data_IF_578117092692
#
_entry.id   IF_578117092692
#
_cell.length_a   1.000
_cell.length_b   1.000
_cell.length_c   1.000
_cell.angle_alpha   90.00
_cell.angle_beta   90.00
_cell.angle_gamma   90.00
#
_symmetry.space_group_name_H-M   'P 1'
#
loop_
_entity.id
_entity.type
_entity.pdbx_description
1 polymer ?
#
# COMPACT_ATOMS: atom_id res chain seq x y z
N UNK A 1 -2.20 11.25 -22.99
CA UNK A 1 -2.82 10.10 -22.27
C UNK A 1 -4.30 10.28 -22.45
N UNK A 2 -4.85 11.17 -21.49
CA UNK A 2 -6.46 11.31 -21.13
C UNK A 2 -7.35 10.81 -22.39
N UNK A 3 -6.93 11.61 -23.71
CA UNK A 3 -7.24 11.11 -25.06
C UNK A 3 -7.70 9.57 -25.65
N UNK A 4 -6.43 8.90 -25.43
CA UNK A 4 -5.60 7.86 -25.96
C UNK A 4 -6.52 6.62 -24.92
N UNK A 5 -6.41 7.11 -24.12
CA UNK A 5 -7.12 6.25 -22.98
C UNK A 5 -8.52 6.00 -23.33
N UNK A 6 -9.37 7.35 -23.16
CA UNK A 6 -10.75 7.48 -23.45
C UNK A 6 -10.68 6.82 -25.31
N UNK A 7 -10.29 6.51 -25.98
CA UNK A 7 -10.71 6.25 -27.12
C UNK A 7 -10.15 5.02 -27.06
N UNK A 8 -9.24 4.06 -26.95
CA UNK A 8 -8.98 2.44 -26.12
C UNK A 8 -10.47 2.45 -25.75
N UNK A 9 -10.79 2.43 -24.66
CA UNK A 9 -12.61 2.36 -23.69
C UNK A 9 -13.30 2.91 -24.59
N UNK A 10 -13.51 3.33 -25.85
CA UNK A 10 -14.85 3.61 -26.52
C UNK A 10 -14.70 2.90 -27.60
N UNK A 11 -13.50 2.28 -28.14
CA UNK A 11 -13.74 1.11 -28.82
C UNK A 11 -13.57 -0.22 -28.43
N UNK A 12 -13.04 -0.42 -27.31
CA UNK A 12 -13.38 -1.57 -26.12
C UNK A 12 -14.62 -2.25 -26.76
N UNK A 13 -14.98 -3.45 -26.45
CA UNK A 13 -16.81 -4.36 -26.60
C UNK A 13 -16.81 -4.10 -25.11
N UNK A 14 -16.10 -4.45 -24.15
CA UNK A 14 -16.12 -4.00 -22.63
C UNK A 14 -14.89 -4.07 -21.66
N UNK A 15 -15.20 -3.30 -21.16
CA UNK A 15 -14.15 -2.99 -19.90
C UNK A 15 -14.21 -3.76 -18.37
N UNK A 16 -12.98 -4.42 -18.22
CA UNK A 16 -13.31 -5.03 -16.67
C UNK A 16 -12.04 -4.01 -15.54
N UNK A 17 -12.75 -3.58 -14.21
CA UNK A 17 -12.13 -2.32 -13.81
C UNK A 17 -11.67 -3.50 -12.20
N UNK A 18 -10.63 -3.03 -11.81
CA UNK A 18 -10.16 -4.18 -10.65
C UNK A 18 -11.01 -3.07 -9.04
N UNK A 19 -11.78 -2.04 -9.25
CA UNK A 19 -12.55 -2.22 -8.26
C UNK A 19 -13.56 -1.05 -8.39
N UNK A 20 -14.68 -0.53 -7.70
CA UNK A 20 -15.95 -0.10 -7.98
C UNK A 20 -15.53 1.49 -8.47
N UNK A 21 -14.38 2.06 -7.35
CA UNK A 21 -13.78 3.42 -7.21
C UNK A 21 -13.09 3.17 -8.72
N UNK A 22 -12.28 2.53 -9.59
CA UNK A 22 -11.66 2.33 -10.87
C UNK A 22 -12.99 2.43 -11.53
N UNK A 23 -14.12 1.74 -11.50
CA UNK A 23 -15.28 1.81 -12.75
C UNK A 23 -16.10 3.22 -12.38
N UNK A 24 -16.15 3.70 -11.45
CA UNK A 24 -16.90 4.65 -11.17
C UNK A 24 -16.10 6.04 -11.81
N UNK A 25 -14.15 6.22 -12.07
CA UNK A 25 -13.33 7.22 -12.12
C UNK A 25 -13.87 6.93 -13.76
N UNK A 26 -13.68 5.76 -14.19
CA UNK A 26 -14.34 5.13 -16.23
C UNK A 26 -15.33 5.81 -16.86
N UNK A 27 -16.64 5.81 -15.85
CA UNK A 27 -17.70 6.45 -16.44
C UNK A 27 -18.05 7.58 -15.91
N UNK A 28 -17.95 8.30 -15.04
CA UNK A 28 -17.79 9.77 -14.86
C UNK A 28 -16.69 10.78 -15.74
N UNK A 29 -15.07 10.44 -15.60
CA UNK A 29 -14.55 11.07 -16.03
C UNK A 29 -13.72 10.45 -17.80
N UNK A 30 -14.39 9.16 -17.67
CA UNK A 30 -13.94 8.89 -19.81
C UNK A 30 -15.51 9.13 -20.33
N UNK A 31 -16.74 9.45 -19.67
CA UNK A 31 -17.94 9.18 -20.32
C UNK A 31 -18.46 8.04 -20.65
N UNK A 32 -17.43 6.45 -20.04
CA UNK A 32 -17.86 5.30 -20.94
C UNK A 32 -19.41 4.94 -20.64
N UNK A 33 -20.13 4.32 -21.28
CA UNK A 33 -21.89 3.83 -20.80
C UNK A 33 -21.27 2.91 -19.96
N UNK A 34 -21.71 2.72 -18.24
CA UNK A 34 -21.78 1.72 -17.55
C UNK A 34 -22.45 0.39 -17.67
N UNK A 35 -22.87 0.27 -18.46
CA UNK A 35 -23.74 -1.09 -19.45
C UNK A 35 -21.99 -2.28 -20.23
N UNK A 36 -21.38 -1.41 -20.70
CA UNK A 36 -19.82 -1.63 -20.65
C UNK A 36 -18.65 -2.15 -19.82
N UNK A 37 -19.16 -1.74 -18.50
CA UNK A 37 -17.98 -1.66 -17.35
C UNK A 37 -18.26 -2.57 -16.52
N UNK A 38 -17.36 -3.61 -16.32
CA UNK A 38 -18.04 -4.06 -14.89
C UNK A 38 -16.64 -4.96 -13.95
N UNK A 39 -16.97 -4.29 -12.62
CA UNK A 39 -15.74 -4.74 -11.63
C UNK A 39 -15.53 -6.26 -11.53
N UNK A 40 -14.09 -6.52 -11.23
CA UNK A 40 -13.34 -7.76 -11.20
C UNK A 40 -12.83 -7.32 -10.20
N UNK A 41 -12.77 -8.09 -8.58
CA UNK A 41 -11.51 -7.45 -7.69
C UNK A 41 -10.61 -8.06 -7.98
N UNK A 42 -9.39 -7.70 -7.73
CA UNK A 42 -7.70 -8.40 -7.44
C UNK A 42 -7.80 -9.43 -6.50
N UNK A 43 -7.24 -10.78 -6.64
CA UNK A 43 -7.51 -11.28 -5.21
C UNK A 43 -5.73 -11.79 -5.33
N UNK A 44 -5.08 -12.67 -3.93
CA UNK A 44 -4.14 -12.98 -4.14
C UNK A 44 -4.05 -14.45 -4.18
N UNK A 45 -2.59 -15.28 -4.88
CA UNK A 45 -2.18 -16.57 -4.51
C UNK A 45 -2.67 -16.96 -3.14
N UNK A 46 -3.01 -18.23 -3.24
CA UNK A 46 -2.58 -18.99 -1.44
C UNK A 46 -1.21 -18.71 -1.03
N UNK A 47 -0.64 -18.57 -0.21
CA UNK A 47 0.59 -18.58 0.34
C UNK A 47 1.02 -20.26 0.23
N UNK A 48 2.18 -20.28 -0.74
CA UNK A 48 2.98 -21.87 -0.64
C UNK A 48 3.98 -22.37 0.66
N UNK A 49 3.80 -23.31 0.82
CA UNK A 49 4.56 -23.95 1.75
C UNK A 49 5.65 -23.52 2.56
N UNK A 50 6.72 -22.90 1.12
CA UNK A 50 8.11 -22.43 1.31
C UNK A 50 7.69 -20.88 1.96
N UNK A 51 6.60 -20.67 2.07
CA UNK A 51 6.24 -19.00 2.63
C UNK A 51 5.53 -19.11 3.87
N UNK A 52 4.66 -20.11 3.95
CA UNK A 52 4.27 -20.68 5.35
C UNK A 52 5.54 -21.38 6.74
N UNK A 53 6.68 -21.20 6.11
CA UNK A 53 7.58 -22.13 6.89
C UNK A 53 8.30 -20.96 7.04
N UNK A 54 8.74 -19.69 6.70
CA UNK A 54 9.10 -18.77 6.81
C UNK A 54 9.11 -18.43 8.36
N UNK A 55 10.34 -19.01 9.14
CA UNK A 55 10.03 -17.87 10.46
C UNK A 55 11.09 -16.73 10.74
N UNK A 56 10.63 -15.20 11.22
CA UNK A 56 11.15 -14.27 11.52
C UNK A 56 11.05 -13.93 13.36
N UNK A 57 12.23 -13.64 14.21
CA UNK A 57 12.09 -13.15 15.08
C UNK A 57 11.45 -11.82 15.39
N UNK A 58 10.49 -11.61 16.27
CA UNK A 58 10.03 -10.67 16.55
C UNK A 58 10.61 -10.23 18.07
N UNK A 59 10.79 -8.69 17.80
CA UNK A 59 11.12 -8.01 19.26
C UNK A 59 10.28 -8.09 20.07
N UNK A 60 10.05 -8.31 21.65
CA UNK A 60 8.98 -8.24 22.21
C UNK A 60 9.17 -6.57 23.17
N UNK A 61 10.42 -6.34 22.66
CA UNK A 61 10.07 -4.20 23.15
C UNK A 61 9.87 -3.25 22.11
N UNK A 62 10.30 -3.51 21.07
CA UNK A 62 10.20 -3.08 19.48
C UNK A 62 9.02 -3.51 18.68
N UNK A 63 8.46 -2.41 18.32
CA UNK A 63 7.14 -3.08 17.38
C UNK A 63 7.19 -2.64 16.06
N UNK A 64 6.99 -2.99 14.51
CA UNK A 64 8.06 -3.08 13.50
C UNK A 64 6.49 -2.49 12.39
N UNK A 65 6.63 -0.71 11.80
CA UNK A 65 5.16 -0.61 11.26
C UNK A 65 5.70 -0.57 9.79
N UNK A 66 5.47 -1.47 8.59
CA UNK A 66 6.07 -1.30 7.54
C UNK A 66 5.28 -0.35 6.74
N UNK A 67 5.52 -0.11 5.63
CA UNK A 67 5.07 0.90 4.25
C UNK A 67 6.09 -0.46 3.29
N UNK A 68 5.17 -0.86 2.12
CA UNK A 68 5.79 -1.64 1.01
C UNK A 68 5.13 -0.47 -0.03
N UNK A 69 5.66 -0.87 -0.97
CA UNK A 69 5.41 -0.39 -2.75
C UNK A 69 6.23 0.66 -3.12
N UNK A 70 5.60 1.19 -4.70
CA UNK A 70 6.77 1.97 -4.90
C UNK A 70 6.51 3.24 -4.62
N UNK A 71 7.62 3.96 -4.12
CA UNK A 71 7.86 5.26 -3.24
C UNK A 71 7.82 6.14 -4.63
N UNK A 72 6.67 6.55 -4.55
CA UNK A 72 6.27 7.91 -5.67
C UNK A 72 4.84 8.59 -4.54
N UNK A 73 4.43 9.69 -5.38
CA UNK A 73 3.56 10.45 -4.76
C UNK A 73 2.39 10.22 -4.49
N UNK A 74 1.61 9.15 -5.52
CA UNK A 74 0.63 8.25 -4.80
C UNK A 74 0.61 7.50 -4.49
N UNK A 75 1.32 6.92 -3.61
CA UNK A 75 1.56 6.14 -2.85
C UNK A 75 1.84 6.23 -1.34
N UNK A 76 2.07 7.58 -1.67
CA UNK A 76 2.16 8.46 -0.15
C UNK A 76 3.11 8.48 0.99
N UNK A 77 4.41 8.36 0.66
CA UNK A 77 5.02 7.88 1.31
C UNK A 77 5.30 9.25 2.41
N UNK A 78 5.16 10.36 2.19
CA UNK A 78 5.18 11.47 2.70
C UNK A 78 4.53 11.20 3.66
N UNK A 79 3.00 11.14 3.80
CA UNK A 79 2.35 10.33 5.19
C UNK A 79 2.45 9.56 5.69
N UNK A 80 3.48 8.88 5.05
CA UNK A 80 4.04 7.40 6.21
C UNK A 80 5.17 8.19 7.41
N UNK A 81 5.40 9.02 6.65
CA UNK A 81 6.98 9.51 7.44
C UNK A 81 6.02 10.34 8.42
N UNK A 82 5.16 11.32 7.98
CA UNK A 82 4.95 12.47 8.98
C UNK A 82 3.86 11.39 10.38
N UNK A 83 3.28 10.71 9.83
CA UNK A 83 2.94 9.97 10.69
C UNK A 83 3.38 9.43 12.03
N UNK A 84 4.58 8.77 11.38
CA UNK A 84 6.18 8.20 11.86
C UNK A 84 6.49 9.16 13.20
N UNK A 85 6.39 10.46 12.74
CA UNK A 85 6.96 11.52 13.27
C UNK A 85 6.04 11.96 15.14
N UNK A 86 4.60 11.64 14.13
CA UNK A 86 3.58 11.97 14.98
C UNK A 86 3.75 10.85 16.60
N UNK A 87 3.36 9.49 15.71
CA UNK A 87 3.86 8.42 16.85
C UNK A 87 5.25 8.35 17.82
N UNK A 88 6.21 8.84 17.16
CA UNK A 88 7.09 8.62 18.04
C UNK A 88 7.56 9.79 18.80
N UNK A 89 6.44 10.85 18.93
CA UNK A 89 6.14 12.02 20.09
C UNK A 89 5.27 11.03 21.27
N UNK A 90 4.32 10.24 20.93
CA UNK A 90 3.70 9.12 22.06
C UNK A 90 5.03 7.87 22.24
N UNK A 91 5.44 7.66 21.80
CA UNK A 91 6.26 6.32 22.36
C UNK A 91 7.48 5.96 21.61
N UNK A 92 8.85 5.41 21.71
CA UNK A 92 10.03 4.98 21.89
C UNK A 92 10.49 3.48 21.39
N UNK A 93 8.86 2.77 21.33
CA UNK A 93 9.13 1.60 21.07
C UNK A 93 8.74 1.28 19.97
N UNK A 94 8.93 1.99 19.21
CA UNK A 94 8.22 1.65 16.87
C UNK A 94 9.39 1.81 16.47
N UNK A 95 9.87 0.84 15.42
CA UNK A 95 10.65 1.15 14.03
C UNK A 95 9.30 1.08 12.99
N UNK A 96 10.16 2.14 11.67
CA UNK A 96 9.58 2.04 10.64
C UNK A 96 9.73 1.65 9.68
N UNK A 97 9.62 1.03 8.79
CA UNK A 97 10.08 0.26 7.60
C UNK A 97 9.70 0.35 6.63
N UNK A 98 10.49 1.20 5.11
CA UNK A 98 10.02 1.26 4.08
C UNK A 98 10.64 0.62 3.17
N UNK A 99 10.04 0.18 2.50
CA UNK A 99 10.30 -1.48 1.29
C UNK A 99 9.76 -0.70 0.26
N UNK A 100 10.55 -0.86 -0.75
CA UNK A 100 10.54 -0.61 -1.98
C UNK A 100 11.55 0.70 -2.73
N UNK A 101 11.19 0.87 -4.08
CA UNK A 101 12.11 2.03 -4.70
C UNK A 101 10.92 3.04 -5.47
N UNK A 102 11.63 4.26 -5.60
CA UNK A 102 10.96 5.46 -6.35
C UNK A 102 11.79 6.72 -6.41
N UNK A 103 11.08 7.71 -7.37
CA UNK A 103 11.64 9.11 -7.57
C UNK A 103 11.61 9.68 -6.21
N UNK A 104 10.79 9.48 -4.82
CA UNK A 104 10.98 10.02 -4.08
C UNK A 104 11.80 9.27 -2.65
N UNK A 105 12.70 8.71 -2.95
CA UNK A 105 13.35 7.95 -2.11
C UNK A 105 14.07 8.56 -1.08
N UNK A 106 15.37 9.79 -1.79
CA UNK A 106 16.43 10.76 -1.64
C UNK A 106 14.83 11.47 -0.72
N UNK A 107 14.01 11.89 -0.83
CA UNK A 107 13.10 12.79 -0.57
C UNK A 107 13.03 12.23 0.92
N UNK A 108 12.14 11.44 0.76
CA UNK A 108 11.96 10.37 2.19
C UNK A 108 13.25 10.16 3.15
N UNK A 109 14.23 10.00 2.63
CA UNK A 109 15.18 9.93 3.95
C UNK A 109 15.80 11.57 4.15
N UNK A 110 15.57 12.27 3.31
CA UNK A 110 15.88 13.59 4.16
C UNK A 110 14.34 14.37 4.80
N UNK A 111 13.41 13.47 4.26
CA UNK A 111 12.54 14.01 5.50
C UNK A 111 12.48 13.38 6.87
N UNK A 112 12.97 12.49 6.90
CA UNK A 112 13.09 11.57 7.84
C UNK A 112 14.47 12.49 8.62
N UNK A 113 15.23 12.51 8.05
CA UNK A 113 16.15 14.07 8.76
C UNK A 113 15.59 14.71 9.39
N UNK A 114 14.97 15.38 8.12
CA UNK A 114 14.55 16.68 9.08
C UNK A 114 13.42 16.46 10.15
N UNK A 115 13.04 15.64 10.42
CA UNK A 115 11.93 15.32 11.25
C UNK A 115 12.14 14.24 12.25
N UNK A 116 13.92 14.44 12.89
CA UNK A 116 14.96 13.94 13.64
C UNK A 116 14.21 12.09 14.11
N UNK A 117 13.97 11.92 13.21
CA UNK A 117 13.78 10.24 13.54
C UNK A 117 14.61 9.41 12.31
N UNK A 118 15.37 9.66 11.49
CA UNK A 118 16.39 8.74 10.61
C UNK A 118 16.60 7.58 11.36
N UNK A 119 17.19 7.46 12.86
CA UNK A 119 17.43 6.31 13.80
C UNK A 119 16.33 5.33 13.72
N UNK A 120 14.89 6.11 13.35
CA UNK A 120 13.75 4.86 13.92
C UNK A 120 13.17 4.35 12.47
N UNK A 121 14.33 4.81 11.50
CA UNK A 121 13.94 4.43 10.09
C UNK A 121 14.91 3.24 9.46
N UNK A 122 14.13 2.44 8.43
CA UNK A 122 14.86 1.33 7.79
C UNK A 122 14.12 1.46 6.43
N UNK A 123 15.18 1.91 5.76
CA UNK A 123 14.72 2.07 3.95
C UNK A 123 15.17 0.70 3.61
N UNK A 124 14.77 -0.28 2.66
CA UNK A 124 15.02 -1.45 2.07
C UNK A 124 15.85 -1.47 1.14
N UNK A 125 15.38 -0.17 0.50
CA UNK A 125 15.14 -1.07 -1.54
C UNK A 125 14.10 -1.81 -1.73
N UNK A 126 14.26 -1.95 -3.12
CA UNK A 126 13.00 -2.67 -3.74
C UNK A 126 13.38 -4.28 -2.95
N UNK A 127 12.49 -5.14 -3.14
CA UNK A 127 11.80 -6.28 -2.00
C UNK A 127 11.41 -7.28 -3.24
N UNK A 128 12.10 -8.66 -3.65
CA UNK A 128 11.47 -9.55 -4.32
C UNK A 128 11.02 -10.62 -3.62
N UNK A 129 9.92 -11.09 -4.21
CA UNK A 129 9.33 -12.83 -4.12
C UNK A 129 9.90 -13.08 -2.43
N UNK A 130 10.73 -14.10 -1.53
CA UNK A 130 10.41 -14.63 -0.68
C UNK A 130 10.78 -13.26 0.52
N UNK A 131 11.43 -12.20 -0.07
CA UNK A 131 11.95 -10.89 0.62
C UNK A 131 10.41 -10.01 1.48
N UNK A 132 9.44 -9.87 0.43
CA UNK A 132 8.20 -9.41 0.83
C UNK A 132 7.86 -10.05 1.77
N UNK A 133 7.66 -11.17 1.78
CA UNK A 133 7.18 -12.17 2.86
C UNK A 133 7.97 -12.08 4.26
N UNK A 134 9.42 -12.60 3.93
CA UNK A 134 9.85 -12.16 5.54
C UNK A 134 10.11 -10.75 6.10
N UNK A 135 9.88 -9.86 4.84
CA UNK A 135 9.36 -8.04 5.84
C UNK A 135 8.57 -7.91 6.33
N UNK A 136 6.77 -8.97 5.55
CA UNK A 136 6.25 -8.78 6.01
C UNK A 136 5.50 -9.80 7.47
N UNK A 137 6.04 -10.80 7.50
CA UNK A 137 6.31 -11.05 8.75
C UNK A 137 7.17 -10.80 10.02
N UNK A 138 7.80 -10.04 9.54
CA UNK A 138 8.60 -9.13 10.39
C UNK A 138 8.06 -7.90 11.24
N UNK A 139 6.80 -7.44 10.65
CA UNK A 139 6.28 -6.43 10.94
C UNK A 139 4.66 -6.71 11.77
N UNK A 140 4.54 -5.75 12.65
CA UNK A 140 3.29 -5.77 13.40
C UNK A 140 2.22 -4.84 12.79
N UNK A 141 2.74 -3.90 11.97
CA UNK A 141 1.47 -3.23 11.49
C UNK A 141 1.75 -2.76 9.80
N UNK A 142 0.55 -2.86 9.19
CA UNK A 142 1.50 -2.51 7.88
C UNK A 142 0.20 -1.18 7.39
N UNK A 143 1.15 -0.54 6.67
CA UNK A 143 0.39 0.86 6.40
C UNK A 143 0.07 1.20 5.00
N UNK A 144 -0.82 1.47 4.26
CA UNK A 144 -0.70 1.67 2.56
C UNK A 144 -1.24 3.23 3.04
N UNK A 145 -1.08 4.37 3.09
CA UNK A 145 -1.25 5.40 2.84
C UNK A 145 -1.70 6.26 1.64
N UNK A 146 -1.76 5.21 0.54
CA UNK A 146 -2.01 5.73 -1.17
C UNK A 146 -3.04 6.99 -0.91
N UNK A 147 -2.71 7.75 -2.05
CA UNK A 147 -2.92 9.59 -2.13
C UNK A 147 -4.17 8.68 -2.99
N UNK A 148 -4.10 8.04 -3.91
CA UNK A 148 -5.23 7.37 -5.15
C UNK A 148 -4.46 5.69 -5.35
N UNK A 149 -5.62 4.79 -4.97
CA UNK A 149 -5.19 3.17 -5.82
C UNK A 149 -5.89 2.41 -6.30
N UNK A 150 -5.69 2.11 -7.36
CA UNK A 150 -6.97 1.47 -7.93
C UNK A 150 -7.40 0.38 -7.44
N UNK A 151 -6.61 -0.35 -6.95
CA UNK A 151 -7.02 -1.71 -5.93
C UNK A 151 -6.49 -1.90 -4.40
N UNK A 152 -4.48 -2.13 -4.94
CA UNK A 152 -4.07 -2.32 -3.36
C UNK A 152 -3.82 -3.96 -2.77
N UNK A 153 -2.75 -4.42 -3.74
CA UNK A 153 -2.81 -5.67 -3.63
C UNK A 153 -1.92 -6.14 -2.14
N UNK A 154 -0.77 -5.15 -1.68
CA UNK A 154 0.05 -5.40 -0.51
C UNK A 154 -1.03 -5.44 0.71
N UNK A 155 -1.67 -4.61 1.14
CA UNK A 155 -2.90 -5.00 2.01
C UNK A 155 -3.24 -6.28 2.23
N UNK A 156 -3.52 -7.28 1.28
CA UNK A 156 -3.71 -8.69 0.76
C UNK A 156 -2.75 -9.69 1.29
N UNK A 157 -1.55 -9.11 0.72
CA UNK A 157 -0.30 -9.56 1.44
C UNK A 157 -0.08 -10.05 2.45
N UNK A 158 -0.37 -8.53 3.14
CA UNK A 158 0.44 -8.30 4.57
C UNK A 158 -1.03 -8.84 5.41
N UNK A 159 -1.98 -9.23 4.96
CA UNK A 159 -3.09 -9.65 5.85
C UNK A 159 -3.22 -11.36 5.54
N UNK A 160 -2.63 -11.75 4.75
CA UNK A 160 -2.24 -13.55 4.32
C UNK A 160 -1.29 -14.24 5.35
N UNK A 161 -0.76 -13.26 5.91
CA UNK A 161 0.68 -13.53 7.11
C UNK A 161 0.63 -12.77 8.18
N UNK A 162 -0.94 -12.24 8.41
CA UNK A 162 -1.38 -12.19 9.97
C UNK A 162 -1.19 -10.57 10.15
N UNK A 163 -0.36 -10.01 9.51
CA UNK A 163 -0.21 -8.53 10.12
C UNK A 163 -1.20 -7.42 9.22
N UNK A 164 -1.98 -7.30 10.43
CA UNK A 164 -2.87 -5.76 10.83
C UNK A 164 -2.89 -4.81 9.78
N UNK A 165 -3.45 -4.37 9.05
CA UNK A 165 -3.45 -3.52 7.58
C UNK A 165 -4.18 -2.13 8.76
N UNK A 166 -3.62 -0.95 8.29
CA UNK A 166 -3.92 0.40 7.95
C UNK A 166 -3.97 0.68 7.06
N UNK A 167 -5.15 1.14 5.95
CA UNK A 167 -5.01 1.50 4.65
C UNK A 167 -5.77 3.11 4.36
N UNK A 168 -5.63 3.85 3.65
CA UNK A 168 -6.52 4.77 2.62
C UNK A 168 -7.88 4.46 2.32
N UNK A 169 -8.90 5.15 2.74
CA UNK A 169 -10.26 4.85 2.26
C UNK A 169 -10.04 4.95 0.45
N UNK A 170 -9.21 5.90 -0.05
CA UNK A 170 -9.29 6.06 -1.40
C UNK A 170 -8.58 5.04 -2.54
N UNK A 171 -8.80 3.69 -1.62
CA UNK A 171 -8.22 2.66 -2.20
C UNK A 171 -9.42 1.70 -2.60
N UNK A 172 -9.41 1.12 -4.13
CA UNK A 172 -10.03 0.19 -4.01
C UNK A 172 -10.16 -1.29 -3.05
N UNK A 173 -9.06 -1.68 -2.60
CA UNK A 173 -9.43 -2.35 -1.40
C UNK A 173 -10.16 -2.01 -0.49
N UNK A 174 -10.27 -0.99 -0.21
CA UNK A 174 -11.15 -0.86 0.69
C UNK A 174 -12.37 -0.77 0.97
N UNK A 175 -12.98 -1.28 -0.62
CA UNK A 175 -13.93 -1.82 -0.84
C UNK A 175 -14.72 -3.01 -0.26
N UNK A 176 -13.42 -4.07 -0.12
CA UNK A 176 -13.75 -5.42 0.15
C UNK A 176 -12.97 -5.75 1.72
N UNK A 177 -12.36 -5.17 2.44
CA UNK A 177 -11.59 -5.40 3.29
C UNK A 177 -12.39 -4.60 4.80
N UNK A 178 -12.71 -5.82 5.35
CA UNK A 178 -13.47 -5.14 6.78
C UNK A 178 -12.73 -5.34 8.13
N UNK A 179 -11.58 -5.97 7.75
CA UNK A 179 -10.77 -6.26 9.11
C UNK A 179 -9.60 -5.69 9.33
N UNK A 180 -9.76 -4.23 8.44
CA UNK A 180 -8.53 -3.51 8.13
C UNK A 180 -9.18 -1.73 9.14
N UNK A 181 -8.20 -1.23 9.83
CA UNK A 181 -8.39 0.68 9.66
C UNK A 181 -8.62 1.12 8.45
N UNK A 182 -9.22 1.73 7.71
CA UNK A 182 -9.33 2.81 7.01
C UNK A 182 -9.18 3.87 7.61
N UNK A 183 -8.27 5.11 7.26
CA UNK A 183 -8.13 6.09 7.12
C UNK A 183 -8.38 7.26 6.08
N UNK A 184 -7.97 8.87 6.37
CA UNK A 184 -8.43 9.78 5.57
C UNK A 184 -6.72 9.74 5.53
N UNK A 185 -6.22 10.79 4.19
CA UNK A 185 -4.40 10.46 4.18
C UNK A 185 -4.48 12.16 4.74
N UNK A 186 -5.33 12.85 4.95
CA UNK A 186 -4.84 14.41 5.54
C UNK A 186 -5.32 14.47 7.41
#
# INVERSE_FOLDING_TARGET
VYNIERDGMLHADHIITVSNLTRQTVIEKYHIDPAKVTTVHNAVEPLSDEIKSIEVPHSPKEKVVTFLGRITMQKGPEYFVEAAARALKKTNRVRFVMAGSGDMMDKMILLSAQRNISDRFHFTGFLRGKQVYEMLKASDVYVMPSVSEPFGISPLEAMQVGVPSIISKQSGCAEILTNVIKTDYW
#
